data_IF_536315138140
#
_entry.id   IF_536315138140
#
_cell.length_a   1.000
_cell.length_b   1.000
_cell.length_c   1.000
_cell.angle_alpha   90.00
_cell.angle_beta   90.00
_cell.angle_gamma   90.00
#
_symmetry.space_group_name_H-M   'P 1'
#
loop_
_entity.id
_entity.type
_entity.pdbx_description
1 polymer ?
#
# COMPACT_ATOMS: atom_id res chain seq x y z
N UNK A 1 1.60 10.70 55.23
CA UNK A 1 0.96 11.52 54.42
C UNK A 1 -0.03 12.94 55.25
N UNK A 2 0.24 13.14 56.51
CA UNK A 2 -0.24 14.08 57.23
C UNK A 2 0.62 15.45 57.19
N UNK A 3 1.53 15.23 57.19
CA UNK A 3 2.89 16.09 57.61
C UNK A 3 3.18 16.71 55.31
N UNK A 4 3.09 16.20 54.61
CA UNK A 4 2.96 17.06 53.58
C UNK A 4 1.79 17.85 53.12
N UNK A 5 0.93 17.53 53.98
CA UNK A 5 -0.56 18.40 53.62
C UNK A 5 -0.74 19.56 54.50
N UNK A 6 0.09 19.58 55.81
CA UNK A 6 0.10 20.20 56.77
C UNK A 6 1.56 21.14 55.91
N UNK A 7 2.24 20.52 55.09
CA UNK A 7 2.94 21.96 54.73
C UNK A 7 2.68 23.00 53.51
N UNK A 8 1.67 21.84 52.90
CA UNK A 8 1.17 22.32 51.52
C UNK A 8 -0.11 23.77 51.97
N UNK A 9 -0.85 23.38 53.64
CA UNK A 9 -1.89 24.26 53.38
C UNK A 9 -1.40 25.32 54.04
N UNK A 10 0.07 25.35 55.09
CA UNK A 10 0.87 26.43 55.75
C UNK A 10 1.75 27.20 54.91
N UNK A 11 2.52 27.07 53.50
CA UNK A 11 3.23 28.08 52.67
C UNK A 11 2.13 28.65 51.11
N UNK A 12 1.22 27.71 51.32
CA UNK A 12 0.39 27.56 50.07
C UNK A 12 -0.90 28.30 50.03
N UNK A 13 -1.59 29.36 49.77
CA UNK A 13 -3.10 29.40 49.88
C UNK A 13 -3.92 28.12 48.81
N UNK A 14 -5.21 27.89 49.56
CA UNK A 14 -5.59 26.52 49.01
C UNK A 14 -6.07 27.05 47.48
N UNK A 15 -6.32 28.39 47.07
CA UNK A 15 -6.51 28.79 45.76
C UNK A 15 -5.29 28.54 44.58
N UNK A 16 -3.96 28.96 45.17
CA UNK A 16 -3.03 28.45 44.47
C UNK A 16 -2.30 26.79 44.14
N UNK A 17 -3.10 26.42 45.22
CA UNK A 17 -2.95 24.46 45.28
C UNK A 17 -4.04 24.11 43.77
N UNK A 18 -5.05 24.58 44.27
CA UNK A 18 -6.02 24.42 43.22
C UNK A 18 -5.68 25.18 41.84
N UNK A 19 -4.99 26.18 41.53
CA UNK A 19 -4.82 26.65 40.38
C UNK A 19 -3.35 25.69 39.64
N UNK A 20 -3.00 24.85 40.80
CA UNK A 20 -1.14 24.34 40.11
C UNK A 20 -2.05 22.87 39.70
N UNK A 21 -2.73 22.82 40.53
CA UNK A 21 -3.74 21.22 40.02
C UNK A 21 -3.94 20.92 39.00
N UNK A 22 -4.81 22.09 38.51
CA UNK A 22 -5.99 22.73 37.20
C UNK A 22 -4.76 22.79 36.52
N UNK A 23 -3.91 23.72 35.99
CA UNK A 23 -2.71 24.13 35.17
C UNK A 23 -1.83 22.59 34.89
N UNK A 24 -1.70 21.56 35.75
CA UNK A 24 -1.06 20.65 35.46
C UNK A 24 -2.09 19.43 34.77
N UNK A 25 -3.37 19.29 35.08
CA UNK A 25 -4.71 18.95 34.61
C UNK A 25 -4.70 19.36 32.78
N UNK A 26 -5.11 20.54 32.90
CA UNK A 26 -4.70 21.15 31.71
C UNK A 26 -3.27 20.89 30.60
N UNK A 27 -2.26 21.27 31.18
CA UNK A 27 -1.32 20.52 30.83
C UNK A 27 -1.02 18.93 30.04
N UNK A 28 -1.85 17.91 30.74
CA UNK A 28 -1.67 16.59 30.55
C UNK A 28 -2.97 16.60 29.41
N UNK A 29 -4.31 17.36 29.80
CA UNK A 29 -5.28 17.03 28.78
C UNK A 29 -4.38 17.63 26.99
N UNK A 30 -3.90 18.60 26.72
CA UNK A 30 -3.17 19.09 25.57
C UNK A 30 -2.35 18.23 25.26
N UNK A 31 -1.24 17.19 26.25
CA UNK A 31 -0.01 16.10 25.43
C UNK A 31 -1.30 15.23 24.77
N UNK A 32 -2.06 14.52 25.92
CA UNK A 32 -3.22 13.38 25.40
C UNK A 32 -3.77 13.99 24.12
N UNK A 33 -4.11 15.07 23.66
CA UNK A 33 -4.86 15.39 23.18
C UNK A 33 -3.84 15.37 22.09
N UNK A 34 -2.54 16.16 21.68
CA UNK A 34 -1.98 16.43 20.78
C UNK A 34 -1.49 14.31 20.03
N UNK A 35 -1.04 13.44 21.23
CA UNK A 35 -0.54 12.44 21.20
C UNK A 35 -2.37 11.09 20.27
N UNK A 36 -3.38 11.68 20.57
CA UNK A 36 -4.52 11.39 19.91
C UNK A 36 -4.63 12.11 18.61
N UNK A 37 -4.71 13.06 18.23
CA UNK A 37 -4.29 13.69 17.35
C UNK A 37 -3.45 13.74 16.05
N UNK A 38 -2.17 13.27 16.75
CA UNK A 38 -1.82 12.59 15.39
C UNK A 38 -1.86 11.12 15.14
N UNK A 39 -2.15 10.30 16.09
CA UNK A 39 -2.56 8.62 15.48
C UNK A 39 -3.81 9.06 14.78
N UNK A 40 -4.71 9.73 15.13
CA UNK A 40 -5.86 9.65 14.33
C UNK A 40 -5.63 10.44 12.83
N UNK A 41 -4.55 11.24 12.40
CA UNK A 41 -4.23 12.06 11.13
C UNK A 41 -3.29 11.30 10.81
N UNK A 42 -2.74 10.00 10.95
CA UNK A 42 -1.62 9.34 10.44
C UNK A 42 -1.91 8.45 9.55
N UNK A 43 -3.04 8.06 9.78
CA UNK A 43 -3.95 6.84 9.14
C UNK A 43 -4.31 7.78 7.58
N UNK A 44 -4.54 9.18 7.55
CA UNK A 44 -5.25 10.00 6.56
C UNK A 44 -3.80 10.13 5.56
N UNK A 45 -2.79 10.33 6.14
CA UNK A 45 -1.57 10.68 5.36
C UNK A 45 -0.98 9.04 5.00
N UNK A 46 -1.09 8.27 5.67
CA UNK A 46 -0.57 6.77 5.21
C UNK A 46 -1.32 6.14 4.59
N UNK A 47 -2.41 6.51 4.32
CA UNK A 47 -3.54 5.79 3.59
C UNK A 47 -2.68 6.12 1.74
N UNK A 48 -2.45 7.58 1.83
CA UNK A 48 -1.99 7.72 0.00
C UNK A 48 -1.12 6.72 -0.50
N UNK A 49 -0.52 5.84 0.17
CA UNK A 49 0.50 4.75 -0.55
C UNK A 49 0.00 3.45 -0.65
N UNK A 50 -1.28 3.21 0.10
CA UNK A 50 -1.38 2.10 -0.07
C UNK A 50 -2.04 1.42 -1.68
N UNK A 51 -1.72 1.99 -2.60
CA UNK A 51 -1.65 1.61 -3.82
C UNK A 51 -1.23 0.55 -4.10
N UNK A 52 0.19 -0.01 -3.17
CA UNK A 52 0.36 -1.54 -3.45
C UNK A 52 -0.65 -2.03 -2.26
N UNK A 53 -1.78 -2.68 -2.67
CA UNK A 53 -2.83 -3.64 -1.90
C UNK A 53 -1.49 -3.99 -1.09
N UNK A 54 -1.93 -4.24 -0.12
CA UNK A 54 -1.42 -5.17 1.06
C UNK A 54 -1.28 -6.59 0.99
N UNK A 55 -1.95 -7.08 -0.27
CA UNK A 55 -2.73 -8.51 -0.45
C UNK A 55 -1.98 -9.26 -1.50
N UNK A 56 -1.16 -8.19 -2.58
CA UNK A 56 -0.57 -9.33 -3.57
C UNK A 56 0.83 -8.53 -3.88
N UNK A 57 1.91 -9.09 -4.69
CA UNK A 57 2.54 -8.55 -5.52
C UNK A 57 2.57 -8.48 -6.98
N UNK A 58 2.91 -8.19 -7.93
CA UNK A 58 3.54 -8.53 -9.28
C UNK A 58 5.11 -8.36 -9.44
N UNK A 59 5.09 -9.87 -10.02
CA UNK A 59 6.76 -9.47 -10.62
C UNK A 59 6.68 -9.77 -12.10
N UNK A 60 7.82 -9.00 -12.36
CA UNK A 60 7.75 -8.96 -13.93
C UNK A 60 9.23 -9.44 -14.45
N UNK A 61 9.63 -10.63 -15.81
CA UNK A 61 11.10 -10.93 -15.54
C UNK A 61 11.62 -9.47 -16.79
N UNK A 62 12.64 -9.15 -16.48
CA UNK A 62 13.70 -8.18 -17.21
C UNK A 62 13.35 -8.37 -18.25
N UNK A 63 12.71 -8.30 -20.10
CA UNK A 63 13.68 -8.36 -20.85
C UNK A 63 14.54 -7.63 -21.54
N UNK A 64 16.16 -8.29 -21.76
CA UNK A 64 16.99 -7.40 -22.59
C UNK A 64 17.05 -7.70 -24.07
N UNK A 65 17.28 -6.37 -24.85
CA UNK A 65 16.99 -6.17 -25.90
C UNK A 65 17.98 -7.64 -26.84
N UNK A 66 19.39 -7.35 -25.79
CA UNK A 66 20.24 -8.89 -26.91
C UNK A 66 19.42 -10.06 -26.49
N UNK A 67 18.33 -10.64 -24.96
CA UNK A 67 17.50 -12.06 -25.14
C UNK A 67 16.68 -11.33 -26.25
N UNK A 68 16.24 -10.79 -26.90
CA UNK A 68 15.43 -10.99 -27.99
C UNK A 68 15.89 -11.04 -29.11
N UNK A 69 17.34 -10.91 -29.13
CA UNK A 69 17.73 -11.59 -30.44
C UNK A 69 18.58 -13.15 -30.45
N UNK A 70 17.95 -13.80 -29.43
CA UNK A 70 18.55 -15.17 -29.07
C UNK A 70 17.58 -16.12 -29.24
N UNK A 71 16.32 -15.26 -29.56
CA UNK A 71 15.01 -16.12 -28.78
C UNK A 71 14.72 -16.68 -27.54
N UNK A 72 15.36 -15.78 -26.57
CA UNK A 72 15.07 -16.85 -25.48
C UNK A 72 13.70 -16.46 -24.64
N UNK A 73 13.25 -17.66 -24.13
CA UNK A 73 12.17 -17.10 -23.46
C UNK A 73 11.62 -15.93 -22.61
N UNK A 74 10.97 -15.09 -22.67
CA UNK A 74 10.99 -13.82 -21.61
C UNK A 74 9.83 -14.54 -20.92
N UNK A 75 9.08 -15.70 -20.53
CA UNK A 75 8.50 -16.14 -19.85
C UNK A 75 8.85 -16.39 -18.60
N UNK A 76 8.70 -16.88 -17.56
CA UNK A 76 9.25 -17.07 -16.16
C UNK A 76 8.84 -18.89 -16.55
N UNK A 77 10.27 -19.68 -16.52
CA UNK A 77 10.02 -21.24 -15.94
C UNK A 77 9.66 -21.70 -15.20
N UNK A 78 8.74 -22.59 -15.60
CA UNK A 78 8.27 -23.94 -14.46
C UNK A 78 8.98 -23.74 -12.88
N UNK A 79 10.58 -24.15 -13.20
CA UNK A 79 11.37 -24.56 -11.97
C UNK A 79 11.38 -22.63 -10.92
N UNK A 80 11.47 -21.89 -11.68
CA UNK A 80 11.26 -20.08 -10.99
C UNK A 80 9.88 -19.92 -10.71
N UNK A 81 8.85 -20.41 -11.40
CA UNK A 81 7.42 -20.20 -10.59
C UNK A 81 7.24 -21.35 -9.47
N UNK A 82 7.65 -22.60 -9.61
CA UNK A 82 8.27 -23.25 -8.21
C UNK A 82 9.08 -22.74 -7.32
N UNK A 83 9.86 -21.83 -7.25
CA UNK A 83 10.72 -21.32 -6.30
C UNK A 83 10.15 -20.02 -5.94
N UNK A 84 9.15 -19.46 -6.58
CA UNK A 84 8.42 -18.45 -6.40
C UNK A 84 7.37 -18.84 -5.21
N UNK A 85 6.39 -19.75 -5.69
CA UNK A 85 5.20 -20.53 -4.97
C UNK A 85 5.52 -21.41 -3.57
N UNK A 86 7.06 -21.35 -3.59
CA UNK A 86 7.50 -22.43 -2.06
C UNK A 86 8.54 -21.02 -1.40
N UNK A 87 8.15 -19.68 -1.52
CA UNK A 87 8.63 -18.28 -0.64
C UNK A 87 7.86 -18.38 0.55
N UNK A 88 8.38 -18.12 1.83
CA UNK A 88 7.50 -17.66 2.65
C UNK A 88 6.35 -16.86 2.98
N UNK A 89 6.63 -15.98 1.86
CA UNK A 89 5.27 -14.74 1.73
C UNK A 89 4.42 -15.55 0.50
N UNK A 90 4.62 -16.19 -0.18
CA UNK A 90 3.31 -16.43 -0.76
C UNK A 90 2.45 -17.12 -0.24
N UNK A 91 1.23 -16.69 -0.06
CA UNK A 91 0.20 -17.44 0.35
C UNK A 91 -0.32 -18.44 -1.27
N UNK A 92 -0.78 -17.35 -1.79
CA UNK A 92 -1.46 -17.76 -3.66
C UNK A 92 -0.59 -16.97 -4.82
N UNK A 93 -0.51 -18.02 -5.32
CA UNK A 93 0.33 -16.91 -6.84
C UNK A 93 -0.89 -17.76 -8.32
N UNK A 94 -0.77 -16.73 -9.00
CA UNK A 94 -1.07 -16.42 -10.23
C UNK A 94 -0.17 -16.07 -11.29
N UNK A 95 -0.45 -17.10 -12.34
CA UNK A 95 0.41 -16.88 -13.48
C UNK A 95 -0.05 -15.95 -14.58
N UNK A 96 0.32 -15.00 -15.34
CA UNK A 96 -0.46 -14.78 -16.22
C UNK A 96 0.25 -15.34 -17.25
N UNK A 97 -1.05 -15.92 -18.40
CA UNK A 97 -1.06 -16.27 -19.32
C UNK A 97 -1.07 -15.56 -20.60
N UNK A 98 0.23 -15.08 -21.85
CA UNK A 98 -0.14 -14.28 -22.68
C UNK A 98 -1.06 -14.76 -23.68
N UNK A 99 -1.67 -13.69 -24.55
CA UNK A 99 -2.26 -14.80 -26.03
C UNK A 99 -1.79 -15.36 -26.57
N UNK A 100 -2.03 -16.53 -27.16
CA UNK A 100 -1.10 -16.99 -28.46
C UNK A 100 -1.76 -16.47 -29.92
N UNK A 101 -2.47 -15.17 -30.10
CA UNK A 101 -2.55 -14.80 -31.04
C UNK A 101 -1.99 -13.28 -30.82
N UNK A 102 -1.53 -12.55 -32.04
CA UNK A 102 -1.06 -10.83 -31.93
C UNK A 102 -2.90 -10.48 -32.64
N UNK A 103 -3.12 -9.47 -31.71
CA UNK A 103 -4.33 -8.85 -31.44
C UNK A 103 -4.25 -7.16 -32.23
N UNK A 104 -4.64 -6.81 -32.60
CA UNK A 104 -4.42 -4.90 -33.41
C UNK A 104 -5.58 -4.25 -33.25
N UNK A 105 -6.31 -3.51 -32.22
CA UNK A 105 -7.14 -2.63 -32.44
C UNK A 105 -6.23 -1.07 -33.40
N UNK A 106 -7.88 -1.22 -34.64
CA UNK A 106 -7.47 -0.32 -35.69
C UNK A 106 -8.62 0.48 -35.11
N UNK A 107 -8.49 1.71 -35.25
CA UNK A 107 -9.46 2.91 -35.51
C UNK A 107 -8.90 3.47 -37.34
N UNK A 108 -10.30 3.00 -37.82
CA UNK A 108 -9.95 4.04 -39.35
C UNK A 108 -11.45 5.31 -39.93
N UNK A 109 -10.66 6.07 -39.95
CA UNK A 109 -11.91 7.26 -40.10
C UNK A 109 -12.13 7.12 -42.07
N UNK A 110 -12.98 6.67 -42.00
CA UNK A 110 -13.32 5.83 -43.64
C UNK A 110 -13.51 7.36 -44.47
N UNK A 111 -13.62 8.34 -43.89
CA UNK A 111 -13.25 9.94 -45.08
C UNK A 111 -12.18 10.07 -45.55
N UNK A 112 -10.78 9.71 -44.67
CA UNK A 112 -9.64 9.86 -44.63
C UNK A 112 -8.73 9.02 -45.19
N UNK A 113 -8.60 7.84 -45.44
CA UNK A 113 -7.76 6.89 -45.67
C UNK A 113 -6.89 6.61 -44.34
N UNK A 114 -7.37 7.04 -43.37
CA UNK A 114 -6.03 6.67 -42.60
C UNK A 114 -6.24 5.58 -41.55
N UNK A 115 -5.60 4.71 -41.40
CA UNK A 115 -5.37 3.20 -41.03
C UNK A 115 -4.85 3.31 -40.05
N UNK A 116 -5.48 3.80 -38.45
CA UNK A 116 -4.57 3.66 -37.02
C UNK A 116 -4.64 2.28 -36.86
N UNK A 117 -3.20 1.52 -36.28
CA UNK A 117 -3.10 0.46 -35.94
C UNK A 117 -2.43 0.22 -34.03
N UNK A 118 -2.73 0.26 -33.91
CA UNK A 118 -2.03 -0.31 -32.17
C UNK A 118 -2.39 -1.98 -32.01
N UNK A 119 -1.12 -2.94 -31.42
CA UNK A 119 -1.42 -3.81 -30.61
C UNK A 119 -2.28 -3.85 -29.82
N UNK A 120 -2.29 -4.86 -29.25
CA UNK A 120 -3.42 -5.09 -27.67
C UNK A 120 -2.19 -6.40 -27.07
N UNK A 121 -2.15 -6.06 -25.98
CA UNK A 121 -1.47 -7.04 -25.35
C UNK A 121 -2.64 -7.30 -24.55
N UNK A 122 -2.88 -9.36 -24.82
CA UNK A 122 -3.97 -9.35 -23.99
C UNK A 122 -2.95 -10.67 -23.05
N UNK A 123 -3.61 -10.65 -21.80
CA UNK A 123 -3.19 -11.94 -20.89
C UNK A 123 -4.68 -12.59 -20.01
N UNK A 124 -4.55 -14.02 -19.70
CA UNK A 124 -5.32 -14.12 -18.77
C UNK A 124 -4.76 -14.58 -17.30
N UNK A 125 -5.91 -14.34 -16.60
CA UNK A 125 -4.89 -14.45 -15.54
C UNK A 125 -6.12 -15.64 -14.38
N UNK A 126 -5.65 -16.82 -13.72
CA UNK A 126 -6.68 -17.99 -12.87
C UNK A 126 -7.74 -17.38 -12.75
N UNK A 127 -8.78 -18.35 -12.97
CA UNK A 127 -10.56 -17.60 -12.13
C UNK A 127 -10.62 -17.12 -10.61
N UNK A 128 -9.60 -18.50 -9.88
CA UNK A 128 -9.53 -17.73 -8.19
C UNK A 128 -8.90 -16.09 -8.06
N UNK A 129 -8.13 -15.40 -8.99
CA UNK A 129 -7.85 -14.09 -9.00
C UNK A 129 -8.90 -13.36 -9.61
N UNK A 130 -9.89 -13.66 -10.06
CA UNK A 130 -11.24 -13.08 -10.46
C UNK A 130 -12.25 -12.94 -9.81
N UNK A 131 -12.74 -11.70 -8.98
CA UNK A 131 -13.71 -11.44 -8.54
C UNK A 131 -14.65 -11.49 -8.85
N UNK A 132 -15.40 -12.51 -9.59
CA UNK A 132 -17.13 -12.67 -10.62
C UNK A 132 -17.93 -12.00 -9.92
N UNK A 133 -17.95 -11.19 -8.72
CA UNK A 133 -19.18 -10.64 -8.25
C UNK A 133 -19.81 -9.68 -8.45
#
# INVERSE_FOLDING_TARGET
>A
MKLIWKLLRQHMSIGQLSGFFLANLFGMVIVLFGVQFYKDVLPAFTRGDSFMKNEYIVVTKRISTLGSLVNKDNTFSAEEIKELKEQPFTKRMGVFTPSGFKVFAGLGMGSAGMHLSTEMFFESVPDEFVDAR
#
